data_IF_166898087731
#
_entry.id   IF_166898087731
#
_cell.length_a   1.000
_cell.length_b   1.000
_cell.length_c   1.000
_cell.angle_alpha   90.00
_cell.angle_beta   90.00
_cell.angle_gamma   90.00
#
_symmetry.space_group_name_H-M   'P 1'
#
loop_
_entity.id
_entity.type
_entity.pdbx_description
1 polymer ?
#
# COMPACT_ATOMS: atom_id res chain seq x y z
N UNK A 1 -6.19 -10.79 4.35
CA UNK A 1 -5.13 -11.25 5.60
C UNK A 1 -3.69 -11.14 4.93
N UNK A 2 -3.20 -10.58 6.02
CA UNK A 2 -1.51 -10.70 5.59
C UNK A 2 -0.79 -11.27 6.80
N UNK A 3 0.08 -12.26 6.34
CA UNK A 3 1.06 -13.10 7.08
C UNK A 3 2.37 -12.90 7.27
N UNK A 4 3.02 -13.24 8.08
CA UNK A 4 4.69 -13.11 8.04
C UNK A 4 5.47 -14.40 7.17
N UNK A 5 6.75 -14.71 7.09
CA UNK A 5 7.18 -15.74 6.95
C UNK A 5 6.88 -16.86 7.59
N UNK A 6 6.25 -16.81 8.56
CA UNK A 6 5.96 -17.98 9.22
C UNK A 6 4.83 -18.68 9.71
N UNK A 7 4.06 -17.83 8.45
CA UNK A 7 2.23 -18.21 8.37
C UNK A 7 1.50 -17.25 9.50
N UNK A 8 2.49 -16.41 10.57
CA UNK A 8 1.36 -15.90 11.65
C UNK A 8 1.07 -14.81 11.13
N UNK A 9 -0.45 -14.50 11.26
CA UNK A 9 -0.87 -13.78 11.01
C UNK A 9 -0.56 -11.85 11.54
N UNK A 10 -0.49 -11.03 10.20
CA UNK A 10 -0.58 -9.61 11.04
C UNK A 10 -1.57 -8.60 10.45
N UNK A 11 -1.74 -8.37 12.11
CA UNK A 11 -3.40 -7.49 12.38
C UNK A 11 -2.68 -6.42 12.57
N UNK A 12 -2.00 -5.78 12.86
CA UNK A 12 -1.56 -4.26 13.42
C UNK A 12 -0.86 -3.54 12.36
N UNK A 13 -1.15 -2.84 11.83
CA UNK A 13 -0.01 -1.76 11.14
C UNK A 13 0.51 -0.75 11.75
N UNK A 14 1.92 -0.78 12.31
CA UNK A 14 2.62 0.39 13.24
C UNK A 14 2.78 1.61 11.88
N UNK A 15 2.30 1.60 10.60
CA UNK A 15 2.08 2.80 9.84
C UNK A 15 0.69 3.38 10.41
N UNK A 16 1.12 4.73 10.91
CA UNK A 16 -0.64 4.84 12.02
C UNK A 16 -0.94 5.66 10.31
N UNK A 17 -1.90 6.06 10.95
CA UNK A 17 -3.36 6.98 10.42
C UNK A 17 -2.04 7.87 9.67
N UNK A 18 -2.05 8.39 8.69
CA UNK A 18 -1.28 9.69 8.19
C UNK A 18 -2.27 10.76 8.39
N UNK A 19 -1.68 11.77 9.48
CA UNK A 19 -1.93 12.95 9.38
C UNK A 19 -2.24 13.90 8.36
N UNK A 20 -3.03 14.65 8.63
CA UNK A 20 -3.17 16.06 7.69
C UNK A 20 -4.42 15.65 6.48
N UNK A 21 -4.92 14.42 6.67
CA UNK A 21 -5.78 14.32 5.59
C UNK A 21 -6.72 13.69 5.88
N UNK A 22 -7.98 14.33 5.41
CA UNK A 22 -9.49 13.56 5.89
C UNK A 22 -9.62 12.51 5.92
N UNK A 23 -10.54 11.87 6.20
CA UNK A 23 -11.38 10.55 6.76
C UNK A 23 -11.82 10.01 5.19
N UNK A 24 -12.30 10.99 4.51
CA UNK A 24 -13.20 10.58 3.13
C UNK A 24 -11.37 10.68 2.44
N UNK A 25 -11.03 11.53 1.77
CA UNK A 25 -9.45 11.23 1.35
C UNK A 25 -8.42 10.06 1.64
N UNK A 26 -8.88 9.43 2.85
CA UNK A 26 -8.26 8.18 3.24
C UNK A 26 -8.93 6.80 2.97
N UNK A 27 -10.15 6.87 2.74
CA UNK A 27 -11.31 6.06 2.24
C UNK A 27 -10.75 6.07 0.50
N UNK A 28 -10.93 6.89 -0.09
CA UNK A 28 -10.61 7.12 -1.37
C UNK A 28 -9.21 6.30 -1.98
N UNK A 29 -7.84 6.97 -1.07
CA UNK A 29 -6.93 6.36 -1.16
C UNK A 29 -7.16 4.90 -1.13
N UNK A 30 -7.88 4.34 0.08
CA UNK A 30 -7.90 2.75 0.65
C UNK A 30 -8.35 1.92 -0.72
N UNK A 31 -9.85 2.73 -1.46
CA UNK A 31 -10.42 1.89 -2.19
C UNK A 31 -9.67 2.06 -3.38
N UNK A 32 -8.54 2.61 -3.95
CA UNK A 32 -8.12 3.36 -5.16
C UNK A 32 -6.94 1.94 -4.88
N UNK A 33 -6.23 2.23 -4.22
CA UNK A 33 -5.43 1.10 -3.81
C UNK A 33 -5.43 -0.59 -3.75
N UNK A 34 -6.61 -0.68 -3.19
CA UNK A 34 -7.59 -1.95 -2.93
C UNK A 34 -7.68 -2.45 -4.34
N UNK A 35 -8.47 -1.45 -4.98
CA UNK A 35 -8.41 -1.70 -6.90
C UNK A 35 -6.93 -2.10 -7.50
N UNK A 36 -6.26 -1.47 -7.00
CA UNK A 36 -4.82 -1.69 -8.03
C UNK A 36 -3.95 -3.32 -7.32
N UNK A 37 -4.44 -3.98 -6.35
CA UNK A 37 -3.66 -4.70 -5.46
C UNK A 37 -4.50 -5.90 -6.53
N UNK A 38 -5.84 -5.89 -6.24
CA UNK A 38 -7.14 -6.57 -7.26
C UNK A 38 -6.00 -7.09 -8.92
N UNK A 39 -6.50 -5.97 -9.95
CA UNK A 39 -5.80 -5.91 -10.98
C UNK A 39 -4.34 -6.23 -10.89
N UNK A 40 -3.15 -6.23 -9.79
CA UNK A 40 -2.04 -6.84 -9.99
C UNK A 40 -2.41 -8.80 -9.93
N UNK A 41 -3.20 -8.87 -8.70
CA UNK A 41 -3.18 -10.03 -8.72
C UNK A 41 -3.51 -11.26 -9.87
N UNK A 42 -4.64 -10.30 -10.45
CA UNK A 42 -5.34 -10.83 -11.85
C UNK A 42 -3.89 -11.08 -12.71
N UNK A 43 -3.43 -10.33 -12.56
CA UNK A 43 -2.35 -10.34 -14.08
C UNK A 43 -1.05 -11.60 -12.98
N UNK A 44 -0.53 -11.44 -11.92
CA UNK A 44 0.46 -11.90 -11.64
C UNK A 44 0.49 -12.73 -10.09
N UNK A 45 -0.61 -13.52 -10.02
CA UNK A 45 -0.85 -14.46 -9.05
C UNK A 45 0.98 -15.06 -8.40
N UNK A 46 1.02 -15.40 -7.53
CA UNK A 46 2.11 -16.29 -6.70
C UNK A 46 3.42 -15.49 -7.14
N UNK A 47 3.59 -14.12 -7.33
CA UNK A 47 4.49 -12.89 -8.08
C UNK A 47 4.90 -12.34 -6.76
N UNK A 48 5.93 -12.36 -6.21
CA UNK A 48 6.28 -11.39 -5.24
C UNK A 48 6.23 -9.66 -6.13
N UNK A 49 5.13 -8.64 -4.87
CA UNK A 49 5.29 -7.41 -5.56
C UNK A 49 5.78 -6.14 -4.42
N UNK A 50 6.73 -5.59 -4.33
CA UNK A 50 6.39 -4.35 -3.63
C UNK A 50 5.72 -3.37 -3.71
N UNK A 51 5.57 -2.12 -2.66
CA UNK A 51 4.60 -1.45 -2.93
C UNK A 51 5.06 -0.65 -4.40
N UNK A 52 6.52 -0.16 -4.28
CA UNK A 52 6.27 0.74 -5.67
C UNK A 52 5.62 0.04 -7.06
N UNK A 53 6.17 -1.07 -7.06
CA UNK A 53 5.45 -2.02 -8.01
C UNK A 53 3.71 -1.65 -8.68
N UNK A 54 3.18 -1.16 -7.23
CA UNK A 54 1.37 -0.55 -6.97
C UNK A 54 1.59 1.16 -7.38
N UNK A 55 2.69 1.51 -7.24
CA UNK A 55 2.47 2.79 -6.47
C UNK A 55 3.10 3.59 -7.57
N UNK A 56 4.06 3.28 -8.82
CA UNK A 56 4.65 3.86 -9.61
C UNK A 56 6.29 4.04 -9.52
N UNK A 57 6.50 3.51 -8.52
CA UNK A 57 8.33 3.65 -8.44
C UNK A 57 8.43 4.61 -7.95
N UNK A 58 9.57 5.08 -8.03
CA UNK A 58 11.09 6.49 -7.41
C UNK A 58 10.18 7.69 -8.17
N UNK A 59 9.30 7.78 -9.53
CA UNK A 59 9.29 8.71 -10.50
C UNK A 59 7.29 8.79 -10.43
N UNK A 60 6.61 8.39 -9.30
CA UNK A 60 5.56 8.35 -9.75
C UNK A 60 4.93 9.96 -10.08
N UNK A 61 3.64 9.94 -10.92
CA UNK A 61 2.63 10.97 -11.31
C UNK A 61 1.15 10.63 -10.92
N UNK A 62 1.10 10.77 -9.60
CA UNK A 62 -0.38 10.50 -9.04
C UNK A 62 -1.29 11.65 -9.36
N UNK A 63 -1.09 12.96 -10.15
CA UNK A 63 -2.09 13.83 -11.01
C UNK A 63 -3.45 12.47 -11.28
N UNK A 64 -4.48 13.21 -10.82
CA UNK A 64 -6.09 12.41 -11.08
C UNK A 64 -6.08 11.40 -10.38
N UNK A 65 -5.17 10.64 -9.34
CA UNK A 65 -5.12 10.06 -8.61
C UNK A 65 -5.61 10.18 -6.87
N UNK A 66 -6.66 9.78 -6.35
CA UNK A 66 -6.64 10.01 -4.65
C UNK A 66 -5.03 10.09 -3.96
N UNK A 67 -4.19 9.64 -4.33
CA UNK A 67 -2.96 9.59 -3.99
C UNK A 67 -2.32 10.68 -3.69
N UNK A 68 -2.62 11.81 -4.92
CA UNK A 68 -2.48 13.00 -4.82
C UNK A 68 -2.03 14.06 -3.92
N UNK A 69 -3.17 13.70 -2.84
CA UNK A 69 -3.23 14.19 -1.81
C UNK A 69 -2.20 13.67 -0.79
N UNK A 70 -1.59 13.38 -1.12
CA UNK A 70 -0.20 13.16 -0.40
C UNK A 70 0.82 13.71 0.09
N UNK A 71 1.27 13.83 -1.46
CA UNK A 71 2.02 14.76 -2.00
C UNK A 71 1.94 16.44 -1.70
N UNK A 72 0.59 16.67 -2.33
CA UNK A 72 0.02 17.83 -1.73
C UNK A 72 0.25 17.84 -0.17
N UNK A 73 -0.20 17.60 0.63
CA UNK A 73 -0.29 17.51 2.20
C UNK A 73 1.34 17.73 2.78
N UNK A 74 2.46 17.11 2.23
CA UNK A 74 4.09 17.14 2.58
C UNK A 74 4.43 18.90 1.71
N UNK A 75 3.84 18.97 0.58
CA UNK A 75 4.49 20.33 0.22
C UNK A 75 3.78 21.48 1.21
N UNK A 76 2.62 21.09 1.30
CA UNK A 76 2.06 22.37 2.07
C UNK A 76 2.47 22.58 3.41
N UNK A 77 3.51 21.15 4.18
CA UNK A 77 4.03 21.64 5.16
C UNK A 77 5.36 21.92 4.68
N UNK A 78 5.82 22.19 3.60
CA UNK A 78 6.93 22.83 3.33
C UNK A 78 8.62 22.11 3.38
N UNK A 79 8.15 20.77 2.75
CA UNK A 79 9.14 19.95 1.99
C UNK A 79 9.18 20.09 0.98
N UNK A 80 10.63 20.06 0.34
CA UNK A 80 11.08 20.02 -1.13
C UNK A 80 10.38 18.92 -1.85
N UNK A 81 10.21 18.89 -2.99
CA UNK A 81 9.86 18.04 -4.09
C UNK A 81 10.23 16.91 -3.95
N UNK A 82 11.40 16.80 -4.00
CA UNK A 82 12.07 15.35 -3.27
C UNK A 82 11.54 14.89 -2.19
N UNK A 83 12.20 15.78 -0.92
CA UNK A 83 11.18 15.50 0.34
C UNK A 83 9.63 14.74 0.38
N UNK A 84 9.12 15.64 -0.46
CA UNK A 84 7.49 15.39 -0.12
C UNK A 84 7.09 13.89 -0.90
N UNK A 85 7.54 13.41 -2.41
CA UNK A 85 7.77 12.57 -3.15
C UNK A 85 8.43 11.51 -2.54
N UNK A 86 8.80 11.22 -1.28
CA UNK A 86 9.62 10.06 -0.42
C UNK A 86 9.14 9.91 0.59
N UNK A 87 8.47 11.07 1.12
CA UNK A 87 7.48 10.63 2.41
C UNK A 87 5.89 10.17 2.04
N UNK A 88 5.33 10.91 1.06
CA UNK A 88 4.03 10.80 0.14
C UNK A 88 4.11 9.31 -0.08
N UNK A 89 5.44 8.33 -0.66
CA UNK A 89 5.75 6.97 -0.88
C UNK A 89 5.73 5.64 0.11
N UNK A 90 5.90 7.06 1.38
CA UNK A 90 6.04 5.74 2.33
C UNK A 90 5.05 5.74 3.54
N UNK A 91 4.07 6.98 2.93
CA UNK A 91 2.82 7.02 3.52
C UNK A 91 1.56 6.05 2.64
N UNK A 92 1.75 5.96 1.10
CA UNK A 92 0.91 5.25 0.81
C UNK A 92 1.39 3.92 1.21
N UNK A 93 2.79 3.18 1.12
CA UNK A 93 2.71 2.35 1.29
C UNK A 93 2.24 1.83 2.50
N UNK A 94 2.12 2.67 3.81
CA UNK A 94 1.44 2.19 4.76
C UNK A 94 0.06 1.94 4.55
N UNK A 95 -0.65 2.94 3.74
CA UNK A 95 -1.99 2.25 2.88
C UNK A 95 -2.28 0.97 2.44
N UNK A 96 -1.21 0.90 1.49
CA UNK A 96 -1.08 -0.35 1.17
C UNK A 96 -1.20 -1.75 1.97
N UNK A 97 -0.02 -1.66 3.26
CA UNK A 97 -0.19 -2.48 3.87
C UNK A 97 -1.66 -2.59 4.69
N UNK A 98 -2.53 -1.85 4.65
CA UNK A 98 -3.73 -1.84 6.01
C UNK A 98 -4.52 -2.54 4.77
N UNK A 99 -4.28 -2.34 3.66
CA UNK A 99 -5.47 -2.55 2.22
C UNK A 99 -5.14 -4.40 1.97
N UNK A 100 -3.83 -5.16 2.69
CA UNK A 100 -3.44 -5.76 2.66
C UNK A 100 -3.81 -6.68 3.93
N UNK A 101 -3.91 -6.18 4.91
CA UNK A 101 -4.93 -6.83 5.73
C UNK A 101 -5.66 -7.16 6.30
N UNK A 102 -6.44 -6.15 5.60
CA UNK A 102 -8.31 -6.19 5.44
C UNK A 102 -8.78 -6.96 4.64
N UNK A 103 -7.65 -7.45 3.86
CA UNK A 103 -8.61 -7.91 3.01
C UNK A 103 -8.75 -9.67 3.08
N UNK A 104 -10.31 -9.79 2.97
CA UNK A 104 -11.38 -11.03 3.42
C UNK A 104 -11.14 -12.28 2.55
N UNK A 105 -10.22 -11.57 1.37
CA UNK A 105 -11.21 -13.16 0.30
C UNK A 105 -9.21 -13.50 0.03
N UNK A 106 -7.98 -12.74 -0.13
CA UNK A 106 -6.93 -13.21 -0.32
C UNK A 106 -5.98 -12.96 1.09
N UNK A 107 -5.04 -14.14 0.82
CA UNK A 107 -4.01 -14.35 2.28
C UNK A 107 -2.36 -13.27 1.53
N UNK A 108 -1.95 -12.85 1.21
CA UNK A 108 -0.48 -12.26 1.40
C UNK A 108 0.34 -12.58 2.27
N UNK A 109 1.71 -12.96 1.98
CA UNK A 109 3.07 -13.41 2.67
C UNK A 109 3.66 -12.57 3.20
N UNK A 110 4.09 -11.44 3.61
CA UNK A 110 5.25 -10.86 3.99
C UNK A 110 6.27 -10.80 4.01
N UNK A 111 7.63 -10.42 2.89
CA UNK A 111 8.50 -10.98 2.39
C UNK A 111 10.02 -9.66 2.48
N UNK A 112 10.73 -10.33 1.50
CA UNK A 112 11.93 -9.22 1.23
C UNK A 112 11.77 -8.69 -0.18
N UNK A 113 11.87 -7.46 -0.35
CA UNK A 113 11.89 -7.13 -1.86
C UNK A 113 13.38 -6.19 -1.87
N UNK A 114 14.65 -7.05 -1.48
CA UNK A 114 15.09 -5.97 -1.39
C UNK A 114 15.35 -5.17 0.32
N UNK A 115 15.67 -3.87 -0.13
CA UNK A 115 15.20 -2.88 1.01
C UNK A 115 14.13 -2.63 1.22
N UNK A 116 13.14 -3.09 0.61
CA UNK A 116 11.80 -2.84 1.12
C UNK A 116 10.57 -4.04 1.14
N UNK A 117 9.63 -3.88 1.73
CA UNK A 117 8.35 -5.01 1.61
C UNK A 117 8.34 -5.22 0.70
N UNK A 118 8.48 -6.53 0.63
CA UNK A 118 7.85 -7.63 -0.25
C UNK A 118 6.13 -8.44 -0.22
N UNK A 119 5.17 -8.43 -1.02
CA UNK A 119 3.90 -9.47 -0.85
C UNK A 119 3.71 -10.22 -1.82
N UNK A 120 3.54 -11.63 -1.48
CA UNK A 120 2.85 -12.18 -2.01
C UNK A 120 1.47 -13.18 -1.98
N UNK A 121 0.48 -13.12 -3.12
CA UNK A 121 -0.55 -13.50 -2.46
C UNK A 121 -0.17 -15.27 -2.44
N UNK A 122 -0.60 -15.60 -1.14
CA UNK A 122 -0.14 -16.91 -1.67
C UNK A 122 -1.69 -18.27 -1.51
N UNK A 123 -2.47 -17.73 -1.22
CA UNK A 123 -3.99 -18.22 -1.20
C UNK A 123 -4.75 -17.17 -1.23
N UNK A 124 -6.34 -18.00 -1.01
CA UNK A 124 -7.39 -17.83 -0.38
C UNK A 124 -7.73 -17.81 1.18
N UNK A 125 -8.80 -16.69 1.87
CA UNK A 125 -8.92 -17.46 2.91
C UNK A 125 -10.45 -18.11 2.96
N UNK A 126 -10.36 -19.57 3.22
CA UNK A 126 -11.10 -20.37 3.26
C UNK A 126 -12.97 -19.67 4.05
N UNK A 127 -13.70 -19.35 3.20
CA UNK A 127 -14.90 -19.05 3.83
C UNK A 127 -16.26 -20.63 3.46
N UNK A 128 -16.47 -20.71 4.80
CA UNK A 128 -17.41 -21.87 4.82
C UNK A 128 -18.95 -21.03 4.79
#
# INVERSE_FOLDING_TARGET
MLIDNQGVEIRRNRGRFVRGISQEQYERMFEFLKGAVRTRCADYRDKQFAARDILGGVNFDWRGTPLQALYDKYIDEGYSDTEAIKRAGISAGHILKRVLILDEHRIFQLGDAGKANGYTWVGNTTTH
#
